data_IF_603746155129
#
_entry.id   IF_603746155129
#
_cell.length_a   1.000
_cell.length_b   1.000
_cell.length_c   1.000
_cell.angle_alpha   90.00
_cell.angle_beta   90.00
_cell.angle_gamma   90.00
#
_symmetry.space_group_name_H-M   'P 1'
#
loop_
_entity.id
_entity.type
_entity.pdbx_description
1 polymer ?
#
# COMPACT_ATOMS: atom_id res chain seq x y z
N UNK A 1 14.87 22.66 37.59
CA UNK A 1 14.47 21.42 37.47
C UNK A 1 13.13 22.15 36.20
N UNK A 2 13.14 22.22 35.18
CA UNK A 2 12.16 22.59 34.10
C UNK A 2 11.84 20.87 33.65
N UNK A 3 10.79 20.32 33.58
CA UNK A 3 9.92 18.54 33.44
C UNK A 3 9.87 19.29 31.84
N UNK A 4 10.68 18.46 30.99
CA UNK A 4 10.62 18.04 29.90
C UNK A 4 8.73 17.20 29.70
N UNK A 5 7.85 18.35 29.37
CA UNK A 5 6.97 18.24 28.18
C UNK A 5 7.34 17.29 27.65
N UNK A 6 7.16 16.11 27.85
CA UNK A 6 7.17 14.70 27.42
C UNK A 6 5.68 14.55 25.75
N UNK A 7 6.31 14.66 24.81
CA UNK A 7 5.34 15.19 23.42
C UNK A 7 4.75 13.51 23.28
N UNK A 8 3.80 13.70 24.08
CA UNK A 8 2.71 12.62 23.73
C UNK A 8 2.24 13.11 22.70
N UNK A 9 2.69 12.18 21.16
CA UNK A 9 2.20 12.88 19.97
C UNK A 9 0.67 12.32 20.01
N UNK A 10 -0.05 13.43 19.95
CA UNK A 10 -1.83 13.28 20.39
C UNK A 10 -2.41 11.95 19.18
N UNK A 11 -2.82 11.08 19.50
CA UNK A 11 -2.68 10.08 18.29
C UNK A 11 -2.26 9.97 17.33
N UNK A 12 -1.05 9.28 17.52
CA UNK A 12 -0.13 9.05 16.15
C UNK A 12 -1.01 7.79 15.14
N UNK A 13 -1.04 8.32 14.06
CA UNK A 13 -1.71 7.15 13.26
C UNK A 13 -1.00 5.60 13.89
N UNK A 14 -1.68 4.93 14.58
CA UNK A 14 -0.93 3.41 14.97
C UNK A 14 -1.30 2.60 14.11
N UNK A 15 -0.03 2.60 13.29
CA UNK A 15 -0.04 1.05 12.32
C UNK A 15 0.45 0.05 12.38
N UNK A 16 0.21 -1.37 11.74
CA UNK A 16 0.72 -2.73 11.88
C UNK A 16 1.67 -2.22 10.19
N UNK A 17 3.22 -1.95 10.25
CA UNK A 17 4.12 -2.34 9.30
C UNK A 17 4.48 -3.47 8.82
N UNK A 18 3.67 -4.02 7.59
CA UNK A 18 4.70 -5.26 7.31
C UNK A 18 5.68 -5.41 5.86
N UNK A 19 6.71 -5.26 5.69
CA UNK A 19 7.86 -4.94 5.01
C UNK A 19 7.92 -6.24 4.09
N UNK A 20 7.71 -6.34 2.75
CA UNK A 20 7.64 -7.84 2.02
C UNK A 20 9.11 -7.41 0.75
N UNK A 21 9.79 -7.98 1.05
CA UNK A 21 11.19 -8.02 -0.41
C UNK A 21 10.76 -9.10 -1.16
N UNK A 22 9.64 -10.15 -1.24
CA UNK A 22 9.15 -10.99 -2.04
C UNK A 22 8.26 -10.62 -3.07
N UNK A 23 8.29 -10.93 -3.97
CA UNK A 23 7.15 -10.80 -4.99
C UNK A 23 5.66 -11.93 -4.33
N UNK A 24 4.49 -10.58 -4.58
CA UNK A 24 3.13 -11.01 -4.13
C UNK A 24 2.96 -12.23 -4.75
N UNK A 25 1.93 -12.78 -4.04
CA UNK A 25 1.64 -14.06 -4.47
C UNK A 25 0.42 -13.54 -5.88
N UNK A 26 -0.44 -14.63 -6.82
CA UNK A 26 -1.48 -14.14 -7.90
C UNK A 26 -2.35 -13.48 -7.31
N UNK A 27 -2.65 -13.97 -6.15
CA UNK A 27 -4.43 -13.59 -5.35
C UNK A 27 -3.66 -12.20 -4.72
N UNK A 28 -2.90 -12.15 -4.33
CA UNK A 28 -2.55 -11.04 -4.04
C UNK A 28 -2.64 -9.08 -4.94
N UNK A 29 -1.56 -9.93 -5.99
CA UNK A 29 -1.87 -8.93 -7.19
C UNK A 29 -3.07 -8.75 -7.32
N UNK A 30 -3.60 -10.01 -7.42
CA UNK A 30 -5.15 -9.58 -8.24
C UNK A 30 -5.96 -8.23 -7.22
N UNK A 31 -6.02 -8.95 -5.74
CA UNK A 31 -6.13 -7.89 -4.87
C UNK A 31 -6.07 -6.59 -4.83
N UNK A 32 -4.78 -5.94 -5.52
CA UNK A 32 -3.58 -4.99 -5.57
C UNK A 32 -4.53 -4.20 -7.04
N UNK A 33 -4.79 -5.09 -8.20
CA UNK A 33 -5.20 -4.39 -9.23
C UNK A 33 -6.96 -3.81 -8.98
N UNK A 34 -7.66 -4.76 -8.47
CA UNK A 34 -8.70 -4.18 -8.29
C UNK A 34 -8.84 -3.02 -6.96
N UNK A 35 -7.97 -2.70 -6.13
CA UNK A 35 -8.12 -1.90 -5.24
C UNK A 35 -7.85 -0.40 -6.11
N UNK A 36 -6.81 -0.16 -7.23
CA UNK A 36 -5.87 0.99 -8.10
C UNK A 36 -7.34 0.85 -9.08
N UNK A 37 -7.93 -0.17 -10.00
CA UNK A 37 -8.35 -0.42 -10.88
C UNK A 37 -7.80 -0.74 -12.43
N UNK A 38 -9.03 -1.40 -13.35
CA UNK A 38 -8.17 -1.81 -14.43
C UNK A 38 -7.20 -0.83 -15.13
N UNK A 39 -7.32 0.68 -14.97
CA UNK A 39 -6.34 1.60 -15.82
C UNK A 39 -5.05 1.81 -15.27
N UNK A 40 -4.81 1.20 -14.26
CA UNK A 40 -3.60 1.52 -13.25
C UNK A 40 -2.74 0.06 -13.62
N UNK A 41 -3.72 -1.03 -14.36
CA UNK A 41 -2.35 -2.13 -13.88
C UNK A 41 -1.19 -1.76 -14.94
N UNK A 42 -1.30 -0.97 -15.64
CA UNK A 42 0.62 -0.84 -16.36
C UNK A 42 1.71 -0.21 -15.22
N UNK A 43 0.95 0.60 -14.23
CA UNK A 43 1.67 1.10 -13.20
C UNK A 43 2.28 0.10 -12.31
N UNK A 44 1.71 -1.18 -12.04
CA UNK A 44 1.89 -2.03 -10.97
C UNK A 44 2.75 -2.92 -11.38
N UNK A 45 2.16 -3.19 -12.83
CA UNK A 45 3.08 -4.65 -13.64
C UNK A 45 3.25 -3.80 -15.33
N UNK A 46 4.92 -3.60 -15.28
CA UNK A 46 5.48 -3.39 -16.78
C UNK A 46 4.80 -3.39 -17.55
N UNK A 47 4.65 -2.94 -18.53
CA UNK A 47 3.43 -2.58 -20.11
C UNK A 47 2.28 -3.37 -19.78
N UNK A 48 1.53 -3.48 -19.20
CA UNK A 48 0.59 -4.52 -18.68
C UNK A 48 -0.94 -3.62 -19.17
N UNK A 49 -1.74 -3.96 -20.10
CA UNK A 49 -2.93 -3.31 -20.29
C UNK A 49 -3.92 -3.39 -19.72
N UNK A 50 -4.26 -4.15 -18.96
CA UNK A 50 -5.13 -4.39 -17.82
C UNK A 50 -4.90 -5.73 -17.01
N UNK A 51 -5.85 -5.89 -15.95
CA UNK A 51 -5.87 -6.64 -14.89
C UNK A 51 -5.51 -7.72 -15.42
N UNK A 52 -6.28 -9.16 -16.63
CA UNK A 52 -5.33 -9.83 -16.91
C UNK A 52 -4.28 -10.29 -17.49
N UNK A 53 -3.59 -9.28 -18.29
CA UNK A 53 -2.32 -8.69 -18.85
C UNK A 53 -1.47 -8.91 -17.78
N UNK A 54 -2.14 -8.33 -16.80
CA UNK A 54 -0.71 -8.06 -15.93
C UNK A 54 -0.69 -9.10 -15.16
N UNK A 55 -1.59 -9.53 -14.82
CA UNK A 55 -1.33 -11.39 -14.21
C UNK A 55 -0.76 -12.06 -14.71
N UNK A 56 -0.92 -12.00 -16.35
CA UNK A 56 -0.26 -13.34 -17.39
C UNK A 56 1.02 -12.99 -17.39
N UNK A 57 1.62 -11.54 -17.60
CA UNK A 57 2.78 -11.29 -17.17
C UNK A 57 3.88 -11.31 -16.15
N UNK A 58 2.82 -11.25 -14.85
CA UNK A 58 3.74 -11.35 -13.58
C UNK A 58 3.90 -12.60 -13.50
N UNK A 59 2.85 -13.50 -13.46
CA UNK A 59 3.11 -15.37 -13.90
C UNK A 59 4.35 -15.63 -14.83
N UNK A 60 4.98 -15.09 -15.67
CA UNK A 60 5.93 -15.21 -16.90
C UNK A 60 6.78 -14.99 -16.23
N UNK A 61 7.07 -13.59 -15.48
CA UNK A 61 8.38 -12.74 -15.11
C UNK A 61 7.34 -11.98 -13.75
N UNK A 62 8.06 -12.30 -12.83
CA UNK A 62 7.69 -11.43 -11.44
C UNK A 62 8.24 -10.39 -11.18
N UNK A 63 9.51 -10.38 -11.58
CA UNK A 63 10.39 -8.67 -12.22
C UNK A 63 9.89 -7.63 -12.75
N UNK A 64 8.99 -7.86 -13.70
CA UNK A 64 8.02 -7.24 -14.28
C UNK A 64 6.68 -6.36 -13.08
N UNK A 65 6.68 -7.00 -11.96
CA UNK A 65 6.19 -5.49 -11.22
C UNK A 65 6.56 -5.16 -10.32
N UNK A 66 6.59 -3.89 -10.68
CA UNK A 66 6.51 -2.72 -10.06
C UNK A 66 6.96 -2.48 -8.70
N UNK A 67 7.91 -1.85 -7.64
CA UNK A 67 8.24 -1.69 -6.45
C UNK A 67 8.74 0.14 -5.81
N UNK A 68 8.51 -0.04 -5.13
CA UNK A 68 7.76 -0.30 -3.91
C UNK A 68 5.72 -0.18 -4.03
N UNK A 69 5.11 -0.87 -3.74
CA UNK A 69 3.91 -0.83 -3.52
C UNK A 69 3.29 -0.86 -2.16
N UNK A 70 2.67 -0.15 -1.96
CA UNK A 70 2.17 0.42 -0.24
C UNK A 70 0.69 -0.44 -0.24
N UNK A 71 0.03 -1.65 0.43
CA UNK A 71 -1.23 -1.73 0.26
C UNK A 71 -1.68 -1.60 1.78
N UNK A 72 -3.07 -0.81 1.66
CA UNK A 72 -3.81 -0.91 2.94
C UNK A 72 -5.02 -2.27 2.48
N UNK A 73 -4.40 -3.52 3.18
CA UNK A 73 -5.39 -4.59 2.79
C UNK A 73 -6.60 -4.28 3.93
N UNK A 74 -7.08 -3.81 4.49
CA UNK A 74 -8.06 -3.69 5.57
C UNK A 74 -9.47 -2.59 4.99
N UNK A 75 -8.61 -1.51 4.62
CA UNK A 75 -9.51 -0.38 3.82
C UNK A 75 -9.20 -0.32 1.74
N UNK A 76 -8.75 -1.84 1.38
CA UNK A 76 -8.97 -1.53 -0.02
C UNK A 76 -8.12 -0.79 -0.60
N UNK A 77 -6.87 0.00 -0.54
CA UNK A 77 -6.40 0.61 -1.17
C UNK A 77 -4.61 0.15 -1.38
N UNK A 78 -4.11 0.91 -2.45
CA UNK A 78 -3.05 0.50 -2.55
C UNK A 78 -2.51 2.42 -3.57
N UNK A 79 -0.90 2.07 -2.69
CA UNK A 79 -0.23 3.31 -3.28
C UNK A 79 1.00 2.32 -4.23
N UNK A 80 1.15 3.23 -5.68
CA UNK A 80 2.45 2.51 -6.40
C UNK A 80 3.81 3.44 -6.31
N UNK A 81 4.61 3.70 -5.96
CA UNK A 81 5.96 4.32 -5.86
C UNK A 81 6.02 5.05 -4.80
N UNK A 82 6.40 5.99 -4.00
CA UNK A 82 6.96 6.88 -3.17
C UNK A 82 6.24 8.03 -2.93
N UNK A 83 5.68 8.43 -3.90
CA UNK A 83 4.66 9.49 -3.72
C UNK A 83 4.18 10.21 -2.41
N UNK A 84 5.08 11.05 -1.86
CA UNK A 84 5.01 11.19 0.11
C UNK A 84 3.28 11.78 -0.01
N UNK A 85 2.34 12.29 -0.68
CA UNK A 85 1.83 12.52 -0.68
C UNK A 85 0.36 11.44 -0.74
N UNK A 86 0.77 11.18 -1.55
CA UNK A 86 -0.40 9.68 -1.91
C UNK A 86 -0.16 8.65 -0.38
N UNK A 87 1.27 8.96 -0.23
CA UNK A 87 1.04 7.72 1.12
C UNK A 87 0.57 8.44 2.35
N UNK A 88 0.64 9.82 2.43
CA UNK A 88 0.20 10.38 4.08
C UNK A 88 -1.24 10.28 3.68
N UNK A 89 -1.72 10.58 2.53
CA UNK A 89 -3.16 10.30 2.33
C UNK A 89 -3.89 8.92 2.68
N UNK A 90 -2.66 8.05 2.49
CA UNK A 90 -3.70 6.76 2.40
C UNK A 90 -3.62 6.78 4.49
N UNK A 91 -2.12 6.85 5.49
CA UNK A 91 -1.90 6.87 6.46
C UNK A 91 -3.26 7.38 7.14
N UNK A 92 -3.21 8.91 6.58
CA UNK A 92 -4.74 9.57 7.45
C UNK A 92 -6.21 9.09 6.87
N UNK A 93 -6.27 8.17 6.30
CA UNK A 93 -7.53 7.47 6.00
C UNK A 93 -7.74 6.15 7.08
N UNK A 94 -6.53 5.59 7.73
CA UNK A 94 -6.65 4.54 8.89
C UNK A 94 -6.89 5.49 10.35
N UNK A 95 -8.30 4.59 11.04
CA UNK A 95 -8.55 4.89 12.14
C UNK A 95 -7.41 5.15 12.94
N UNK A 96 -7.78 6.20 14.10
CA UNK A 96 -7.19 7.16 15.10
C UNK A 96 -7.60 5.87 15.63
N UNK A 97 -6.97 5.06 17.04
CA UNK A 97 -6.93 4.40 17.99
C UNK A 97 -7.16 5.34 18.81
N UNK A 98 -8.86 5.55 19.07
CA UNK A 98 -9.74 6.54 20.73
C UNK A 98 -9.24 5.75 21.37
N UNK A 99 -8.86 6.18 22.57
CA UNK A 99 -9.20 4.85 23.83
C UNK A 99 -10.80 4.40 24.06
N UNK A 100 -10.38 3.24 23.90
CA UNK A 100 -11.93 2.78 24.76
C UNK A 100 -11.76 3.07 26.09
N UNK A 101 -12.54 3.76 27.25
CA UNK A 101 -12.89 3.73 28.06
C UNK A 101 -13.11 2.66 29.03
#
# INVERSE_FOLDING_TARGET
MTAQESYLPDSADIFNLDVQETPPTPDQLTSILDYLGPSKAGTVVEEATGTSDALRKFNAKQQSFQRPVTVDWNNGRAVVGDDESELMKLVRTLPKETDQV
#
